data_IF_261863058828
#
_entry.id   IF_261863058828
#
_cell.length_a   1.000
_cell.length_b   1.000
_cell.length_c   1.000
_cell.angle_alpha   90.00
_cell.angle_beta   90.00
_cell.angle_gamma   90.00
#
_symmetry.space_group_name_H-M   'P 1'
#
loop_
_entity.id
_entity.type
_entity.pdbx_description
1 polymer ?
#
# COMPACT_ATOMS: atom_id res chain seq x y z
N UNK A 1 -7.21 -1.31 24.05
CA UNK A 1 -5.81 -0.02 24.16
C UNK A 1 -6.88 0.95 24.71
N UNK A 2 -7.83 1.71 23.64
CA UNK A 2 -8.40 3.12 23.91
C UNK A 2 -9.68 2.70 24.42
N UNK A 3 -9.95 3.74 25.63
CA UNK A 3 -11.05 4.06 26.60
C UNK A 3 -10.38 2.87 27.87
N UNK A 4 -9.31 2.44 27.55
CA UNK A 4 -8.64 1.59 29.24
C UNK A 4 -7.90 2.29 30.12
N UNK A 5 -8.06 2.54 31.31
CA UNK A 5 -6.81 3.20 32.33
C UNK A 5 -5.56 2.56 32.09
N UNK A 6 -5.38 1.23 31.53
CA UNK A 6 -4.07 0.69 31.47
C UNK A 6 -3.27 1.46 30.33
N UNK A 7 -3.71 1.91 29.65
CA UNK A 7 -3.22 2.13 28.52
C UNK A 7 -3.79 4.05 27.98
N UNK A 8 -3.87 4.97 29.81
CA UNK A 8 -4.09 5.96 28.86
C UNK A 8 -3.26 7.15 28.49
N UNK A 9 -1.82 6.60 28.69
CA UNK A 9 -0.53 7.33 28.33
C UNK A 9 -0.61 7.61 27.30
N UNK A 10 -1.15 6.39 26.62
CA UNK A 10 -0.44 6.26 24.88
C UNK A 10 -2.20 6.09 24.21
N UNK A 11 -3.19 6.41 25.26
CA UNK A 11 -4.47 6.17 24.28
C UNK A 11 -4.66 7.65 22.90
N UNK A 12 -3.89 9.21 23.31
CA UNK A 12 -4.00 9.75 22.17
C UNK A 12 -3.55 9.15 21.13
N UNK A 13 -1.85 8.90 21.11
CA UNK A 13 -1.10 8.43 19.79
C UNK A 13 -2.46 7.25 19.42
N UNK A 14 -2.68 6.37 20.52
CA UNK A 14 -4.03 5.05 19.59
C UNK A 14 -5.25 5.73 18.90
N UNK A 15 -5.67 6.87 19.35
CA UNK A 15 -6.83 7.25 18.65
C UNK A 15 -6.18 7.63 17.31
N UNK A 16 -4.81 8.82 17.33
CA UNK A 16 -4.47 9.30 15.73
C UNK A 16 -4.43 8.20 15.05
N UNK A 17 -3.68 6.82 15.48
CA UNK A 17 -3.01 6.25 14.41
C UNK A 17 -5.17 5.38 13.78
N UNK A 18 -5.51 5.49 14.99
CA UNK A 18 -6.35 4.40 14.40
C UNK A 18 -7.45 5.99 13.15
N UNK A 19 -7.98 7.11 13.31
CA UNK A 19 -7.71 7.93 12.66
C UNK A 19 -7.52 7.92 11.70
N UNK A 20 -6.05 8.00 10.90
CA UNK A 20 -5.13 7.45 10.16
C UNK A 20 -5.62 6.10 9.74
N UNK A 21 -5.72 5.39 10.23
CA UNK A 21 -5.99 3.71 9.39
C UNK A 21 -7.22 4.03 8.82
N UNK A 22 -8.42 4.63 9.32
CA UNK A 22 -9.70 4.77 9.41
C UNK A 22 -9.88 5.54 7.76
N UNK A 23 -9.13 6.87 7.87
CA UNK A 23 -8.66 7.38 6.23
C UNK A 23 -8.45 6.56 5.19
N UNK A 24 -7.08 6.10 5.41
CA UNK A 24 -6.73 5.25 4.80
C UNK A 24 -7.30 4.04 4.28
N UNK A 25 -8.53 3.65 5.11
CA UNK A 25 -9.13 2.25 4.56
C UNK A 25 -10.33 2.46 3.50
N UNK A 26 -11.06 4.02 3.59
CA UNK A 26 -11.75 4.76 3.23
C UNK A 26 -11.53 5.07 1.53
N UNK A 27 -10.03 5.20 1.39
CA UNK A 27 -9.44 6.06 0.23
C UNK A 27 -9.11 4.55 -0.54
N UNK A 28 -8.59 3.63 0.26
CA UNK A 28 -8.15 2.05 -0.73
C UNK A 28 -9.37 1.72 -0.78
N UNK A 29 -10.69 1.63 -0.36
CA UNK A 29 -12.34 1.02 -0.96
C UNK A 29 -12.72 1.75 -1.97
N UNK A 30 -12.51 3.24 -1.99
CA UNK A 30 -12.46 3.89 -3.61
C UNK A 30 -11.67 3.41 -4.67
N UNK A 31 -10.72 3.20 -4.76
CA UNK A 31 -9.63 2.61 -5.13
C UNK A 31 -9.96 1.60 -6.11
N UNK A 32 -10.72 0.49 -5.48
CA UNK A 32 -11.17 -0.67 -6.05
C UNK A 32 -11.97 -0.40 -7.28
N UNK A 33 -12.76 0.66 -6.98
CA UNK A 33 -13.68 0.97 -8.59
C UNK A 33 -12.58 1.52 -9.67
N UNK A 34 -11.34 3.11 -8.90
CA UNK A 34 -11.05 3.06 -10.18
C UNK A 34 -10.02 2.74 -10.66
N UNK A 35 -9.79 0.83 -10.03
CA UNK A 35 -8.85 0.14 -10.58
C UNK A 35 -9.61 -0.39 -11.79
N UNK A 36 -10.77 -0.92 -11.64
CA UNK A 36 -11.92 -1.60 -12.89
C UNK A 36 -11.80 -0.39 -13.89
N UNK A 37 -11.96 1.01 -13.36
CA UNK A 37 -11.52 1.86 -15.02
C UNK A 37 -11.17 1.77 -15.87
N UNK A 38 -9.33 1.92 -14.72
CA UNK A 38 -8.23 2.01 -15.30
C UNK A 38 -8.41 0.53 -16.28
N UNK A 39 -8.66 -0.36 -15.53
CA UNK A 39 -8.38 -1.51 -16.80
C UNK A 39 -9.09 -1.60 -18.16
N UNK A 40 -10.70 -0.91 -17.76
CA UNK A 40 -11.25 -0.87 -19.30
C UNK A 40 -10.68 0.41 -19.72
N UNK A 41 -10.10 1.38 -19.67
CA UNK A 41 -9.55 2.29 -20.44
C UNK A 41 -8.52 1.55 -21.32
N UNK A 42 -7.57 1.06 -20.18
CA UNK A 42 -6.38 0.37 -20.34
C UNK A 42 -7.24 -0.28 -22.33
N UNK A 43 -7.51 -1.49 -22.17
CA UNK A 43 -8.77 -2.31 -22.57
C UNK A 43 -8.88 -1.81 -24.27
N UNK A 44 -9.86 -0.69 -23.74
CA UNK A 44 -10.03 -0.10 -24.78
C UNK A 44 -9.14 0.53 -25.95
N UNK A 45 -8.14 1.58 -25.16
CA UNK A 45 -6.98 1.95 -25.97
C UNK A 45 -6.49 0.82 -26.86
N UNK A 46 -6.11 -0.18 -26.17
CA UNK A 46 -5.34 -1.44 -27.25
C UNK A 46 -6.57 -2.01 -28.39
N UNK A 47 -7.32 -1.80 -27.98
CA UNK A 47 -8.34 -2.28 -29.17
C UNK A 47 -8.70 -0.84 -30.15
N UNK A 48 -8.62 0.14 -29.81
CA UNK A 48 -8.76 1.36 -30.46
C UNK A 48 -7.43 1.13 -31.46
N UNK A 49 -6.17 0.85 -31.39
CA UNK A 49 -5.11 0.86 -31.26
C UNK A 49 -4.12 1.74 -31.56
N UNK A 50 -4.28 3.05 -30.52
CA UNK A 50 -3.77 4.02 -30.20
C UNK A 50 -2.72 4.12 -28.96
N UNK A 51 -1.52 4.53 -29.59
CA UNK A 51 -0.75 3.74 -28.98
C UNK A 51 -0.35 4.93 -28.08
N UNK A 52 -0.46 6.62 -28.70
CA UNK A 52 -0.45 7.63 -27.75
C UNK A 52 -1.06 7.28 -26.52
N UNK A 53 -2.61 6.91 -26.42
CA UNK A 53 -3.97 6.42 -25.26
C UNK A 53 -3.09 5.41 -24.58
N UNK A 54 -2.36 4.90 -25.19
CA UNK A 54 -2.31 3.58 -24.08
C UNK A 54 -1.23 3.61 -23.85
N UNK A 55 -0.16 4.20 -23.84
CA UNK A 55 1.06 5.15 -22.82
C UNK A 55 0.46 6.28 -21.84
N UNK A 56 -0.35 6.99 -22.44
CA UNK A 56 -1.12 7.81 -21.33
C UNK A 56 -1.69 7.20 -20.04
N UNK A 57 -2.74 6.10 -20.67
CA UNK A 57 -3.15 5.22 -19.29
C UNK A 57 -2.59 4.44 -18.76
N UNK A 58 -1.19 3.71 -19.23
CA UNK A 58 -0.85 2.84 -18.59
C UNK A 58 0.40 3.30 -17.96
N UNK A 59 0.53 4.93 -17.81
CA UNK A 59 1.40 5.67 -17.05
C UNK A 59 0.27 5.97 -16.03
N UNK A 60 -0.89 6.50 -15.91
CA UNK A 60 -1.83 6.66 -15.27
C UNK A 60 -2.02 5.45 -14.00
N UNK A 61 -2.01 4.41 -14.61
CA UNK A 61 -2.07 2.83 -14.04
C UNK A 61 -0.80 2.85 -13.57
N UNK A 62 0.28 2.92 -13.43
CA UNK A 62 1.30 3.03 -12.92
C UNK A 62 1.73 3.91 -11.56
N UNK A 63 1.32 4.88 -11.74
CA UNK A 63 1.05 5.89 -10.17
C UNK A 63 0.09 5.40 -9.85
N UNK A 64 -1.34 5.35 -10.15
CA UNK A 64 -2.46 4.57 -9.37
C UNK A 64 -1.73 3.57 -8.33
N UNK A 65 -1.15 2.38 -9.23
CA UNK A 65 -0.58 1.18 -8.32
C UNK A 65 0.44 1.79 -7.61
N UNK A 66 1.66 2.75 -8.08
CA UNK A 66 2.52 3.24 -6.77
C UNK A 66 1.77 4.14 -5.49
N UNK A 67 0.72 4.82 -5.84
CA UNK A 67 0.11 4.89 -4.62
C UNK A 67 -0.59 4.04 -3.75
N UNK A 68 -1.33 3.13 -4.14
CA UNK A 68 -1.67 1.54 -3.80
C UNK A 68 -0.60 1.32 -2.72
N UNK A 69 0.26 1.06 -3.29
CA UNK A 69 1.60 0.73 -2.85
C UNK A 69 2.58 1.40 -1.45
N UNK A 70 1.89 3.11 -1.64
CA UNK A 70 2.76 3.77 -0.64
C UNK A 70 2.00 3.59 0.67
N UNK A 71 0.40 3.94 0.22
CA UNK A 71 -0.80 3.26 1.44
C UNK A 71 -0.74 2.20 1.92
N UNK A 72 -0.26 1.20 1.37
CA UNK A 72 -0.24 0.15 1.89
C UNK A 72 1.22 -0.42 2.88
N UNK A 73 2.23 0.60 2.31
CA UNK A 73 2.91 0.70 3.36
C UNK A 73 2.92 1.27 4.45
N UNK A 74 2.09 2.96 4.59
CA UNK A 74 2.14 3.68 5.85
C UNK A 74 0.96 2.47 6.56
N UNK A 75 -0.06 1.86 5.94
CA UNK A 75 -0.75 0.47 6.79
C UNK A 75 0.52 0.24 7.80
N UNK A 76 1.34 -0.75 6.92
CA UNK A 76 1.91 -1.21 7.96
C UNK A 76 2.77 -0.59 8.95
N UNK A 77 3.24 0.85 8.32
CA UNK A 77 3.87 1.90 9.45
C UNK A 77 2.98 2.00 10.46
N UNK A 78 1.75 2.13 10.63
CA UNK A 78 0.36 2.56 11.76
C UNK A 78 0.91 0.98 12.50
N UNK A 79 0.47 -0.13 11.75
CA UNK A 79 0.57 -1.27 12.38
C UNK A 79 1.63 -1.57 13.24
N UNK A 80 3.08 -1.01 12.89
CA UNK A 80 4.40 -1.69 13.70
C UNK A 80 4.20 -0.26 14.86
N UNK A 81 3.31 0.65 14.50
CA UNK A 81 3.16 1.83 15.80
C UNK A 81 2.34 1.29 16.92
N UNK A 82 1.05 0.91 16.32
CA UNK A 82 0.51 0.08 17.33
C UNK A 82 0.39 -1.03 18.30
N UNK A 83 1.47 -1.46 17.25
CA UNK A 83 2.27 -3.05 18.00
C UNK A 83 3.10 -2.88 19.04
N UNK A 84 3.50 -1.48 18.67
CA UNK A 84 4.70 -1.19 20.02
C UNK A 84 3.61 -0.67 21.44
N UNK A 85 2.67 0.31 21.38
CA UNK A 85 1.99 0.41 22.39
C UNK A 85 0.46 -0.06 22.86
N UNK A 86 0.36 -0.68 22.03
CA UNK A 86 -1.25 -1.30 22.22
C UNK A 86 -1.51 -2.82 23.01
N UNK A 87 -2.43 -3.28 22.98
CA UNK A 87 -2.90 -4.12 23.93
C UNK A 87 -2.00 -5.88 23.23
N UNK A 88 -1.01 -6.23 24.19
CA UNK A 88 0.00 -7.63 23.68
C UNK A 88 -1.44 -8.77 23.40
N UNK A 89 -2.38 -8.71 24.20
CA UNK A 89 -3.22 -9.45 23.63
C UNK A 89 -4.12 -9.54 22.08
N UNK A 90 -3.68 -8.14 21.37
CA UNK A 90 -3.96 -8.35 19.79
C UNK A 90 -2.63 -8.87 19.30
N UNK A 91 -1.53 -9.32 19.67
CA UNK A 91 -0.34 -9.86 19.02
C UNK A 91 -0.55 -10.92 17.56
N UNK A 92 -1.50 -11.97 17.65
CA UNK A 92 -1.69 -12.56 16.52
C UNK A 92 -2.52 -11.71 15.32
N UNK A 93 -3.61 -10.32 15.94
CA UNK A 93 -4.08 -9.46 14.84
C UNK A 93 -2.94 -8.98 14.08
N UNK A 94 -1.83 -7.80 14.79
CA UNK A 94 -0.88 -7.54 14.08
C UNK A 94 -0.05 -8.20 13.41
N UNK A 95 0.33 -9.52 13.18
CA UNK A 95 1.15 -10.31 12.74
C UNK A 95 0.06 -10.72 11.50
N UNK A 96 -1.17 -10.61 11.75
CA UNK A 96 -1.72 -11.06 10.35
C UNK A 96 -1.57 -9.53 9.49
N UNK A 97 -1.80 -8.45 9.84
CA UNK A 97 -1.83 -7.22 9.48
C UNK A 97 -0.71 -6.97 9.05
N UNK A 98 0.49 -7.89 9.26
CA UNK A 98 2.21 -7.73 8.85
C UNK A 98 1.77 -8.81 7.10
N UNK A 99 1.32 -9.86 7.37
CA UNK A 99 1.47 -10.17 6.31
C UNK A 99 0.29 -10.25 5.12
N UNK A 100 -0.80 -9.80 5.30
CA UNK A 100 -1.61 -9.13 4.46
C UNK A 100 -0.74 -7.36 3.70
N UNK A 101 -0.57 -6.97 4.42
CA UNK A 101 0.18 -5.44 4.21
C UNK A 101 1.10 -6.07 3.46
N UNK A 102 2.29 -6.93 3.61
CA UNK A 102 3.51 -7.02 2.74
C UNK A 102 3.14 -7.94 1.07
N UNK A 103 1.85 -8.90 1.20
CA UNK A 103 1.40 -9.17 0.05
C UNK A 103 0.62 -8.54 -0.53
N UNK A 104 -0.06 -7.23 -0.03
CA UNK A 104 -1.11 -5.89 -0.85
C UNK A 104 0.10 -5.04 -1.61
N UNK A 105 1.49 -4.91 -1.07
CA UNK A 105 2.44 -4.34 -1.37
C UNK A 105 3.03 -5.14 -2.66
N UNK A 106 3.51 -6.40 -2.59
CA UNK A 106 4.11 -6.94 -3.35
C UNK A 106 2.94 -7.25 -4.37
N UNK A 107 1.58 -7.20 -4.19
CA UNK A 107 0.71 -6.82 -5.53
C UNK A 107 0.51 -5.66 -6.30
N UNK A 108 0.72 -4.79 -5.33
CA UNK A 108 0.58 -3.81 -5.62
C UNK A 108 1.79 -2.98 -7.12
N UNK A 109 2.86 -3.49 -6.79
CA UNK A 109 4.54 -3.49 -7.36
C UNK A 109 4.02 -4.66 -8.51
N UNK A 110 3.81 -5.88 -8.35
CA UNK A 110 3.18 -6.52 -9.89
C UNK A 110 2.41 -5.63 -10.90
N UNK A 111 1.31 -5.02 -10.42
CA UNK A 111 0.46 -3.89 -11.37
C UNK A 111 1.54 -3.34 -11.71
N UNK A 112 2.36 -2.27 -11.26
CA UNK A 112 3.33 -1.28 -11.73
C UNK A 112 4.13 -2.25 -12.63
N UNK A 113 4.81 -2.97 -12.38
CA UNK A 113 5.60 -3.93 -13.46
C UNK A 113 4.95 -3.81 -14.69
N UNK A 114 3.79 -4.47 -14.80
CA UNK A 114 3.21 -4.73 -16.07
C UNK A 114 3.02 -3.92 -16.77
N UNK A 115 2.32 -2.49 -15.96
CA UNK A 115 1.96 -1.33 -16.68
C UNK A 115 3.28 -0.61 -17.63
N UNK A 116 4.50 -0.42 -16.79
CA UNK A 116 5.57 0.11 -17.10
C UNK A 116 6.23 -0.50 -18.67
N UNK A 117 6.20 -1.85 -18.90
CA UNK A 117 6.21 -2.69 -19.80
C UNK A 117 5.55 -1.96 -21.11
N UNK A 118 4.46 -1.21 -20.78
CA UNK A 118 4.05 -0.37 -22.48
C UNK A 118 4.74 0.87 -22.24
N UNK A 119 5.19 1.40 -21.40
CA UNK A 119 6.21 2.92 -21.69
C UNK A 119 7.50 2.74 -22.14
N UNK A 120 7.51 4.00 -22.96
CA UNK A 120 9.00 4.30 -23.47
C UNK A 120 10.13 4.65 -22.69
N UNK A 121 9.84 5.40 -21.67
CA UNK A 121 10.71 6.11 -21.01
C UNK A 121 11.39 5.81 -20.33
N UNK A 122 12.74 5.48 -20.65
CA UNK A 122 13.32 4.50 -19.91
C UNK A 122 14.12 5.36 -18.22
N UNK A 123 14.14 6.40 -17.95
CA UNK A 123 14.74 7.41 -17.06
C UNK A 123 12.94 7.18 -16.50
N UNK A 124 12.13 7.42 -16.45
CA UNK A 124 10.89 7.20 -15.80
C UNK A 124 10.67 5.82 -15.31
N UNK A 125 10.81 4.40 -15.58
CA UNK A 125 11.04 3.35 -15.61
C UNK A 125 12.07 3.38 -14.59
N UNK A 126 13.34 3.95 -14.82
CA UNK A 126 14.32 3.49 -13.58
C UNK A 126 14.19 3.98 -12.01
N UNK A 127 12.86 5.50 -12.27
CA UNK A 127 12.68 6.19 -11.69
C UNK A 127 11.91 5.68 -10.27
N UNK A 128 10.81 4.94 -11.10
CA UNK A 128 9.89 4.64 -10.38
C UNK A 128 10.61 3.08 -9.89
N UNK A 129 11.07 2.30 -10.91
CA UNK A 129 11.49 0.77 -10.33
C UNK A 129 12.63 1.33 -9.12
N UNK A 130 13.51 2.30 -8.90
CA UNK A 130 14.13 2.67 -7.65
C UNK A 130 12.89 3.03 -6.40
N UNK A 131 11.92 3.06 -6.63
CA UNK A 131 10.96 4.24 -5.88
C UNK A 131 10.26 2.63 -4.95
N UNK A 132 9.91 1.88 -5.78
CA UNK A 132 9.06 0.76 -5.76
C UNK A 132 9.76 -0.14 -4.88
N UNK A 133 10.98 -0.21 -5.43
CA UNK A 133 12.02 -1.12 -4.88
C UNK A 133 12.31 -1.09 -3.39
N UNK A 134 12.75 0.38 -2.85
CA UNK A 134 12.47 0.80 -1.65
C UNK A 134 11.29 0.48 -0.44
N UNK A 135 10.24 1.04 -1.73
CA UNK A 135 9.07 0.55 -0.71
C UNK A 135 8.67 -0.89 -0.67
N UNK A 136 8.86 -1.63 -1.55
CA UNK A 136 9.41 -3.55 -0.98
C UNK A 136 10.15 -3.63 0.21
N UNK A 137 11.59 -3.22 0.26
CA UNK A 137 12.47 -3.92 1.12
C UNK A 137 11.92 -3.32 2.51
N UNK A 138 11.57 -1.87 2.21
CA UNK A 138 10.59 -1.47 3.82
C UNK A 138 9.80 -2.23 4.27
N UNK A 139 8.41 -2.80 3.33
CA UNK A 139 7.41 -3.47 3.39
C UNK A 139 7.78 -4.83 4.45
N UNK A 140 9.09 -5.58 3.62
CA UNK A 140 9.71 -6.53 4.22
C UNK A 140 10.20 -6.36 5.75
N UNK A 141 10.78 -5.18 5.72
CA UNK A 141 11.13 -4.65 7.15
C UNK A 141 10.60 -5.02 8.29
N UNK A 142 9.16 -3.75 7.78
CA UNK A 142 8.21 -3.44 8.89
C UNK A 142 7.41 -4.83 9.16
N UNK A 143 7.17 -6.21 8.21
CA UNK A 143 6.69 -7.00 8.34
C UNK A 143 7.90 -7.97 9.54
N UNK A 144 8.75 -7.85 9.27
CA UNK A 144 10.15 -8.72 10.30
C UNK A 144 9.64 -8.07 11.60
N UNK A 145 10.13 -6.56 12.06
CA UNK A 145 9.57 -5.89 13.15
C UNK A 145 8.43 -5.83 13.76
N UNK A 146 7.50 -6.18 13.10
CA UNK A 146 5.80 -6.30 13.62
C UNK A 146 5.44 -7.73 13.91
N UNK A 147 6.30 -8.96 13.35
CA UNK A 147 6.13 -10.15 13.82
C UNK A 147 7.01 -10.27 15.00
N UNK A 148 8.22 -9.82 15.14
CA UNK A 148 8.89 -10.06 15.82
C UNK A 148 8.79 -9.21 17.41
N UNK A 149 7.84 -8.70 17.58
CA UNK A 149 6.94 -7.65 18.38
C UNK A 149 5.59 -8.65 18.96
N UNK A 150 4.96 -9.14 18.23
CA UNK A 150 4.02 -10.57 18.26
C UNK A 150 4.53 -11.18 19.48
N UNK A 151 5.67 -11.74 18.93
CA UNK A 151 6.18 -13.09 19.77
C UNK A 151 6.99 -12.86 21.32
#
# INVERSE_FOLDING_TARGET
TIGKEKYKEVEAEAKEILMESEELKKEMLLMIDQDSKILSDILDSYKAGDQEKVHSVCQDAVEFSMDMTKKAVRLMRLSLEISEIGNRMLASDFEVAAYIGDAAVGSAVANVKINLKSLDNEEYKKNIQKEYSKLKEESSRLKEEIIELAN
#
